data_IF_221747032898
#
_entry.id   IF_221747032898
#
_cell.length_a   1.000
_cell.length_b   1.000
_cell.length_c   1.000
_cell.angle_alpha   90.00
_cell.angle_beta   90.00
_cell.angle_gamma   90.00
#
_symmetry.space_group_name_H-M   'P 1'
#
loop_
_entity.id
_entity.type
_entity.pdbx_description
1 polymer ?
#
# COMPACT_ATOMS: atom_id res chain seq x y z
N UNK A 1 -15.00 -37.24 15.84
CA UNK A 1 -15.79 -35.70 15.25
C UNK A 1 -14.60 -34.68 15.71
N UNK A 2 -13.65 -34.95 14.84
CA UNK A 2 -12.19 -34.23 14.95
C UNK A 2 -12.54 -32.69 14.35
N UNK A 3 -11.89 -31.93 15.16
CA UNK A 3 -12.52 -30.05 14.64
C UNK A 3 -11.30 -30.51 13.62
N UNK A 4 -11.73 -29.83 12.88
CA UNK A 4 -10.61 -29.15 11.39
C UNK A 4 -9.80 -27.82 12.29
N UNK A 5 -8.45 -27.87 12.68
CA UNK A 5 -7.79 -26.95 12.10
C UNK A 5 -7.91 -26.15 11.09
N UNK A 6 -8.63 -24.50 10.96
CA UNK A 6 -8.36 -23.69 10.10
C UNK A 6 -7.09 -23.32 10.29
N UNK A 7 -5.63 -23.69 9.31
CA UNK A 7 -4.49 -23.36 9.28
C UNK A 7 -4.89 -21.43 9.35
N UNK A 8 -4.56 -20.75 10.26
CA UNK A 8 -5.05 -19.46 10.00
C UNK A 8 -3.29 -19.14 9.39
N UNK A 9 -3.01 -19.02 8.34
CA UNK A 9 -2.06 -18.45 7.44
C UNK A 9 -2.59 -17.11 7.48
N UNK A 10 -1.82 -16.06 7.98
CA UNK A 10 -1.78 -14.55 7.76
C UNK A 10 -2.36 -14.57 6.25
N UNK A 11 -2.80 -13.64 5.58
CA UNK A 11 -3.05 -13.64 4.06
C UNK A 11 -2.12 -13.04 3.86
N UNK A 12 -1.22 -13.34 3.22
CA UNK A 12 0.16 -12.69 2.16
C UNK A 12 -0.49 -11.21 1.89
N UNK A 13 0.23 -10.12 2.34
CA UNK A 13 0.07 -8.75 2.12
C UNK A 13 0.57 -8.63 0.73
N UNK A 14 -0.57 -8.42 -0.71
CA UNK A 14 -0.48 -8.58 -1.92
C UNK A 14 -1.10 -6.80 -2.21
N UNK A 15 -0.34 -6.26 -2.94
CA UNK A 15 -0.78 -4.87 -3.00
C UNK A 15 -1.42 -4.54 -4.72
N UNK A 16 -2.50 -4.81 -5.12
CA UNK A 16 -2.90 -4.95 -6.21
C UNK A 16 -3.00 -3.16 -6.85
N UNK A 17 -2.73 -2.57 -6.56
CA UNK A 17 -2.74 -0.92 -7.06
C UNK A 17 -3.84 -0.48 -6.84
N UNK A 18 -4.50 -0.74 -5.59
CA UNK A 18 -5.86 0.30 -4.84
C UNK A 18 -5.77 0.35 -3.30
N UNK A 19 -5.77 1.38 -3.15
CA UNK A 19 -5.80 1.62 -1.69
C UNK A 19 -4.61 1.60 -1.29
N UNK A 20 -3.45 2.44 -1.86
CA UNK A 20 -2.27 2.04 -1.23
C UNK A 20 -1.92 2.83 -0.11
N UNK A 21 -2.25 3.86 0.23
CA UNK A 21 -2.34 3.95 1.74
C UNK A 21 -2.41 2.78 2.86
N UNK A 22 -3.44 1.99 2.95
CA UNK A 22 -3.53 0.70 3.39
C UNK A 22 -2.21 0.01 3.59
N UNK A 23 -2.00 -0.27 2.31
CA UNK A 23 -0.53 -0.90 1.79
C UNK A 23 0.50 -0.31 2.55
N UNK A 24 0.71 0.87 2.44
CA UNK A 24 1.78 1.90 3.13
C UNK A 24 2.37 1.12 3.90
N UNK A 25 1.11 1.56 5.21
CA UNK A 25 1.05 1.27 6.50
C UNK A 25 1.26 0.00 6.39
N UNK A 26 0.87 -0.92 6.23
CA UNK A 26 1.08 -2.75 6.30
C UNK A 26 2.41 -3.00 6.48
N UNK A 27 2.71 -2.51 5.16
CA UNK A 27 4.25 -3.02 4.87
C UNK A 27 5.11 -1.81 5.65
N UNK A 28 4.91 -1.06 5.42
CA UNK A 28 6.30 -0.31 6.70
C UNK A 28 5.84 -0.73 7.89
N UNK A 29 4.75 -1.23 8.66
CA UNK A 29 4.72 -1.60 9.99
C UNK A 29 5.51 -3.00 10.01
N UNK A 30 5.48 -3.89 8.95
CA UNK A 30 6.34 -5.24 8.43
C UNK A 30 8.00 -5.02 8.85
N UNK A 31 8.19 -3.76 7.72
CA UNK A 31 9.31 -3.88 8.07
C UNK A 31 10.14 -3.18 9.34
N UNK A 32 9.69 -2.50 9.96
CA UNK A 32 9.50 -1.82 11.45
C UNK A 32 9.63 -3.32 11.89
N UNK A 33 8.54 -3.74 11.99
CA UNK A 33 8.91 -4.97 13.10
C UNK A 33 10.13 -6.28 12.51
N UNK A 34 11.34 -5.80 11.77
CA UNK A 34 12.19 -6.42 11.03
C UNK A 34 13.91 -6.03 10.83
N UNK A 35 13.36 -4.52 11.72
CA UNK A 35 14.36 -3.88 11.46
C UNK A 35 14.81 -3.36 10.27
N UNK A 36 14.31 -3.58 9.48
CA UNK A 36 14.24 -3.44 8.00
C UNK A 36 14.10 -1.89 6.95
N UNK A 37 13.28 -1.31 7.91
CA UNK A 37 12.55 -0.18 7.48
C UNK A 37 13.72 1.23 7.23
N UNK A 38 14.93 1.24 7.80
CA UNK A 38 15.80 2.44 8.08
C UNK A 38 16.81 2.04 6.74
N UNK A 39 16.81 1.20 6.23
CA UNK A 39 17.25 0.62 4.61
C UNK A 39 15.83 0.83 3.92
N UNK A 40 15.10 0.82 3.70
CA UNK A 40 13.86 0.79 2.80
C UNK A 40 13.82 2.59 2.55
N UNK A 41 13.76 3.46 3.90
CA UNK A 41 13.95 4.83 3.95
C UNK A 41 14.92 5.65 3.53
N UNK A 42 16.17 4.80 3.22
CA UNK A 42 17.49 4.96 3.15
C UNK A 42 18.13 5.89 4.25
N UNK A 43 17.49 5.86 5.34
CA UNK A 43 17.94 6.30 6.58
C UNK A 43 19.49 5.73 7.09
N UNK A 44 19.51 4.70 6.76
CA UNK A 44 20.67 3.84 6.99
C UNK A 44 21.10 3.83 5.51
N UNK A 45 22.31 4.11 5.31
CA UNK A 45 23.41 3.90 4.10
C UNK A 45 24.45 2.69 4.53
N UNK A 46 25.03 1.99 3.05
CA UNK A 46 26.00 1.28 3.21
C UNK A 46 26.99 1.69 3.77
N UNK A 47 27.90 1.33 4.70
CA UNK A 47 29.04 1.73 4.97
C UNK A 47 30.20 1.48 4.36
N UNK A 48 31.13 1.70 3.96
CA UNK A 48 32.05 0.93 3.03
C UNK A 48 32.84 0.10 4.07
N UNK A 49 33.11 0.87 5.57
CA UNK A 49 34.28 -0.25 6.24
C UNK A 49 33.34 -1.20 7.33
N UNK A 50 32.19 -1.33 6.44
CA UNK A 50 30.90 -2.80 7.14
C UNK A 50 31.73 -3.99 6.96
N UNK A 51 32.43 -4.65 8.34
CA UNK A 51 33.23 -6.03 7.66
C UNK A 51 32.05 -7.20 7.82
N UNK A 52 30.33 -6.89 8.14
CA UNK A 52 30.07 -7.91 8.62
C UNK A 52 28.89 -8.09 7.63
N UNK A 53 28.67 -7.67 6.77
CA UNK A 53 27.81 -7.36 5.32
C UNK A 53 26.20 -7.26 5.97
N UNK A 54 25.89 -6.96 7.11
CA UNK A 54 25.02 -6.61 7.98
C UNK A 54 24.30 -5.59 7.17
N UNK A 55 24.57 -4.43 6.25
CA UNK A 55 23.36 -3.80 5.35
C UNK A 55 23.19 -4.75 4.01
N UNK A 56 24.13 -5.75 3.63
CA UNK A 56 23.58 -5.95 2.13
C UNK A 56 22.30 -7.20 2.55
N UNK A 57 22.93 -7.71 4.20
CA UNK A 57 21.90 -8.68 4.64
C UNK A 57 20.49 -8.09 4.60
N UNK A 58 20.46 -6.90 5.22
CA UNK A 58 19.40 -6.19 5.63
C UNK A 58 18.29 -5.81 4.26
N UNK A 59 19.37 -5.31 3.35
CA UNK A 59 18.74 -4.77 1.99
C UNK A 59 17.77 -6.06 1.15
N UNK A 60 18.74 -6.89 1.10
CA UNK A 60 17.79 -8.66 0.34
C UNK A 60 16.98 -8.82 1.36
N UNK A 61 17.23 -8.48 2.25
CA UNK A 61 15.49 -9.19 2.93
C UNK A 61 14.79 -7.91 2.78
N UNK A 62 14.87 -7.09 2.64
CA UNK A 62 13.99 -6.02 2.26
C UNK A 62 13.33 -5.83 0.85
N UNK A 63 14.14 -6.17 0.24
CA UNK A 63 13.76 -6.24 -1.47
C UNK A 63 12.98 -7.27 -1.61
N UNK A 64 13.43 -8.29 -1.19
CA UNK A 64 12.35 -10.03 -1.07
C UNK A 64 10.98 -9.12 -0.78
N UNK A 65 11.23 -8.69 0.22
CA UNK A 65 9.91 -8.32 1.29
C UNK A 65 8.65 -7.68 0.59
N UNK A 66 9.20 -6.32 -0.26
CA UNK A 66 8.56 -5.35 -0.80
C UNK A 66 8.20 -6.37 -2.54
N UNK A 67 9.16 -6.64 -2.87
CA UNK A 67 8.63 -7.57 -3.90
C UNK A 67 7.71 -8.68 -3.53
N UNK A 68 7.98 -9.41 -3.24
CA UNK A 68 6.75 -10.50 -2.74
C UNK A 68 5.46 -9.75 -2.29
N UNK A 69 5.23 -8.75 -1.70
CA UNK A 69 4.00 -8.20 -1.43
C UNK A 69 3.63 -7.34 -2.55
N UNK A 70 3.94 -7.73 -4.14
CA UNK A 70 3.28 -6.90 -5.43
C UNK A 70 2.62 -8.15 -6.21
N UNK A 71 1.62 -7.85 -6.80
CA UNK A 71 0.95 -8.59 -7.75
C UNK A 71 1.91 -8.40 -9.02
N UNK A 72 1.92 -9.31 -10.00
CA UNK A 72 2.52 -8.96 -11.55
C UNK A 72 2.59 -8.06 -12.11
N UNK A 73 1.41 -7.36 -12.34
CA UNK A 73 1.74 -5.61 -12.75
C UNK A 73 2.29 -4.65 -12.15
N UNK A 74 2.38 -4.74 -10.67
CA UNK A 74 3.30 -3.93 -9.83
C UNK A 74 4.73 -4.59 -9.86
N UNK A 75 4.82 -5.55 -10.37
CA UNK A 75 6.18 -6.16 -9.87
C UNK A 75 6.92 -5.84 -11.43
N UNK A 76 6.36 -6.22 -12.45
CA UNK A 76 6.80 -5.66 -13.79
C UNK A 76 6.78 -4.06 -14.06
N UNK A 77 6.60 -2.88 -12.84
CA UNK A 77 6.75 -1.46 -12.90
C UNK A 77 7.61 -1.46 -12.39
N UNK A 78 8.33 -2.31 -11.49
CA UNK A 78 9.47 -1.92 -10.20
C UNK A 78 10.67 -3.58 -11.05
N UNK A 79 10.30 -4.09 -12.05
CA UNK A 79 11.90 -4.97 -12.05
C UNK A 79 12.48 -4.48 -12.80
N UNK A 80 13.09 -3.34 -13.14
CA UNK A 80 14.31 -2.52 -13.52
C UNK A 80 15.19 -1.92 -12.36
N UNK A 81 14.56 -1.86 -11.42
CA UNK A 81 15.17 -1.43 -10.05
C UNK A 81 15.82 -2.84 -9.36
N UNK A 82 17.00 -2.28 -8.43
CA UNK A 82 17.66 -3.36 -8.14
C UNK A 82 17.64 -3.17 -6.21
N UNK A 83 17.55 -1.65 -5.77
CA UNK A 83 17.38 -1.90 -4.38
C UNK A 83 15.73 -1.50 -3.85
N UNK A 84 16.00 -2.12 -2.41
CA UNK A 84 14.41 -1.94 -1.95
C UNK A 84 13.93 -0.61 -1.69
N UNK A 85 15.11 0.63 -1.62
CA UNK A 85 14.15 1.74 -1.39
C UNK A 85 14.33 2.36 -2.81
N UNK A 86 14.69 1.87 -4.00
CA UNK A 86 14.18 2.34 -5.80
C UNK A 86 12.78 1.39 -5.59
N UNK A 87 12.47 0.26 -5.28
CA UNK A 87 11.40 -0.07 -5.32
C UNK A 87 10.27 1.06 -4.33
N UNK A 88 10.54 0.94 -3.24
CA UNK A 88 9.92 1.86 -2.42
C UNK A 88 9.51 3.29 -3.24
N UNK A 89 10.17 4.37 -3.53
CA UNK A 89 10.06 5.65 -4.08
C UNK A 89 9.43 5.03 -5.42
N UNK A 90 9.03 4.33 -6.17
CA UNK A 90 8.64 4.40 -7.09
C UNK A 90 7.25 3.79 -7.08
N UNK A 91 6.81 3.29 -5.75
CA UNK A 91 5.34 2.65 -5.30
C UNK A 91 5.30 4.07 -5.18
N UNK A 92 5.63 5.12 -4.04
CA UNK A 92 5.33 5.83 -3.13
C UNK A 92 4.83 7.45 -4.69
N UNK A 93 5.90 7.24 -5.62
CA UNK A 93 5.39 8.31 -6.49
C UNK A 93 4.51 7.92 -7.55
N UNK A 94 4.52 6.67 -7.98
CA UNK A 94 3.08 6.63 -9.09
C UNK A 94 1.63 6.13 -8.17
N UNK A 95 1.52 6.10 -6.94
CA UNK A 95 0.45 5.84 -5.99
C UNK A 95 0.11 6.76 -5.14
N UNK A 96 1.01 7.84 -4.62
CA UNK A 96 0.74 8.84 -3.59
C UNK A 96 -0.27 9.71 -4.79
N UNK A 97 0.50 10.37 -5.28
CA UNK A 97 0.02 11.58 -6.50
C UNK A 97 -1.32 11.14 -6.99
N UNK A 98 -1.67 9.72 -7.55
CA UNK A 98 -3.02 9.30 -7.28
C UNK A 98 -3.84 9.19 -6.96
N UNK A 99 -3.58 9.03 -5.72
CA UNK A 99 -4.46 9.14 -3.90
C UNK A 99 -5.22 10.39 -3.70
N UNK A 100 -4.06 11.33 -3.80
CA UNK A 100 -4.43 12.92 -3.54
C UNK A 100 -5.79 13.55 -5.43
N UNK A 101 -5.06 12.58 -6.16
CA UNK A 101 -5.96 13.03 -7.34
C UNK A 101 -7.35 12.58 -6.92
N UNK A 102 -7.73 10.97 -6.91
CA UNK A 102 -8.66 10.56 -6.26
C UNK A 102 -9.40 10.90 -5.32
N UNK A 103 -8.83 11.15 -4.26
CA UNK A 103 -9.58 11.85 -3.20
C UNK A 103 -10.30 13.41 -3.32
N UNK A 104 -9.29 14.00 -4.41
CA UNK A 104 -9.92 14.99 -4.39
C UNK A 104 -11.58 14.64 -5.41
N UNK A 105 -10.92 13.74 -6.49
CA UNK A 105 -12.39 13.72 -7.66
C UNK A 105 -13.23 13.35 -6.47
N UNK A 106 -13.22 11.95 -5.63
CA UNK A 106 -14.28 11.85 -4.79
C UNK A 106 -15.10 12.78 -3.94
N UNK A 107 -13.79 13.49 -3.28
CA UNK A 107 -14.68 15.03 -2.56
C UNK A 107 -15.55 15.92 -3.16
N UNK A 108 -15.22 15.74 -4.61
CA UNK A 108 -16.33 17.01 -5.37
C UNK A 108 -17.39 16.01 -5.71
N UNK A 109 -17.44 14.60 -6.20
CA UNK A 109 -18.34 14.12 -6.32
C UNK A 109 -19.42 14.12 -5.25
N UNK A 110 -18.75 13.75 -4.30
CA UNK A 110 -19.73 13.90 -2.46
C UNK A 110 -20.26 15.31 -2.69
N UNK A 111 -19.78 16.52 -2.90
CA UNK A 111 -20.12 17.67 -2.81
C UNK A 111 -21.23 18.28 -3.80
N UNK A 112 -21.20 17.68 -5.19
CA UNK A 112 -21.80 17.90 -6.69
C UNK A 112 -23.00 17.05 -6.03
N UNK A 113 -23.10 16.05 -5.50
CA UNK A 113 -24.10 14.95 -5.63
C UNK A 113 -25.35 15.29 -4.97
N UNK A 114 -26.64 16.24 -6.00
CA UNK A 114 -27.63 16.75 -5.40
C UNK A 114 -28.33 15.79 -5.72
N UNK A 115 -29.54 15.78 -4.76
CA UNK A 115 -30.60 14.68 -5.03
C UNK A 115 -31.30 14.83 -6.66
N UNK A 116 -31.70 14.07 -7.57
CA UNK A 116 -32.61 14.03 -8.72
C UNK A 116 -34.00 14.44 -8.23
N UNK A 117 -34.95 14.98 -8.58
CA UNK A 117 -36.48 14.91 -8.36
C UNK A 117 -36.98 13.94 -9.40
N UNK A 118 -37.31 13.03 -8.55
CA UNK A 118 -38.14 11.98 -9.01
C UNK A 118 -37.51 10.52 -8.66
N UNK A 119 -36.34 10.60 -8.46
CA UNK A 119 -35.13 9.24 -8.00
C UNK A 119 -35.49 9.27 -6.31
N UNK A 120 -35.28 7.63 -6.22
CA UNK A 120 -35.42 7.22 -5.00
C UNK A 120 -34.32 7.38 -3.44
N UNK A 121 -34.52 8.17 -2.90
CA UNK A 121 -34.46 8.88 -1.92
C UNK A 121 -33.10 7.61 -0.90
N UNK A 122 -33.93 6.53 -0.88
CA UNK A 122 -32.92 5.44 -0.48
C UNK A 122 -31.69 5.41 -1.77
N UNK A 123 -32.08 5.49 -2.55
CA UNK A 123 -30.81 5.14 -3.75
C UNK A 123 -29.93 6.33 -3.26
N UNK A 124 -30.17 7.89 -3.60
CA UNK A 124 -29.64 8.72 -2.93
C UNK A 124 -28.53 8.66 -1.63
N UNK A 125 -29.00 8.55 -0.64
CA UNK A 125 -28.81 8.23 0.65
C UNK A 125 -27.50 6.73 0.38
N UNK A 126 -27.72 5.85 -0.42
CA UNK A 126 -26.97 5.08 -0.69
C UNK A 126 -25.70 5.32 -1.21
N UNK A 127 -25.54 5.87 -2.13
CA UNK A 127 -24.57 6.80 -2.98
C UNK A 127 -23.86 7.50 -2.15
N UNK A 128 -24.50 8.26 -1.61
CA UNK A 128 -24.05 9.36 -0.28
C UNK A 128 -22.94 8.48 0.39
N UNK A 129 -23.54 7.36 0.70
CA UNK A 129 -22.71 6.33 1.80
C UNK A 129 -21.61 5.71 1.25
N UNK A 130 -21.64 5.66 0.02
CA UNK A 130 -20.53 4.68 -0.75
C UNK A 130 -19.26 5.52 -0.90
N UNK A 131 -19.33 7.22 -1.24
CA UNK A 131 -19.07 8.37 -1.33
C UNK A 131 -17.72 8.31 -0.53
N UNK A 132 -18.55 8.03 0.80
CA UNK A 132 -18.27 8.66 2.22
C UNK A 132 -17.11 7.56 2.77
N UNK A 133 -18.00 6.07 2.16
CA UNK A 133 -16.66 5.20 2.61
C UNK A 133 -15.22 5.00 1.54
N UNK A 134 -16.04 5.60 0.62
CA UNK A 134 -14.36 5.42 -0.35
C UNK A 134 -13.22 6.51 -0.18
N UNK A 135 -14.17 7.45 0.90
CA UNK A 135 -12.76 8.74 1.19
C UNK A 135 -12.45 7.95 2.59
N UNK A 136 -13.00 7.38 3.11
CA UNK A 136 -12.18 6.60 4.57
C UNK A 136 -11.52 5.46 4.22
N UNK A 137 -11.47 4.96 2.78
CA UNK A 137 -10.14 4.04 2.57
C UNK A 137 -9.22 4.91 2.12
N UNK A 138 -9.25 5.69 1.67
CA UNK A 138 -8.65 6.66 1.28
C UNK A 138 -7.71 7.72 2.05
N UNK A 139 -8.14 7.97 3.10
CA UNK A 139 -7.94 9.26 4.28
C UNK A 139 -6.89 7.99 5.11
N UNK A 140 -5.58 7.86 5.55
CA UNK A 140 -5.30 7.21 6.83
C UNK A 140 -3.45 7.14 5.95
#
# INVERSE_FOLDING_TARGET
MSPTTSDDKPEALVFRGANFNLFKVRIQAKLRSKGLWRVVSGEQARDPDDEDDDFDTKEDKAYDLLVNALDDDNLAYVSHVTTSKQVWDLLVTRYEARTYSDVSHVIHELHTKVYAPGSSMQKHVTDMRGLQRKLLLMGS
#
